data_IF_439518022056
#
_entry.id   IF_439518022056
#
_cell.length_a   1.000
_cell.length_b   1.000
_cell.length_c   1.000
_cell.angle_alpha   90.00
_cell.angle_beta   90.00
_cell.angle_gamma   90.00
#
_symmetry.space_group_name_H-M   'P 1'
#
loop_
_entity.id
_entity.type
_entity.pdbx_description
1 polymer ?
#
# COMPACT_ATOMS: atom_id res chain seq x y z
N UNK A 1 -29.62 -18.26 5.53
CA UNK A 1 -28.37 -18.34 5.27
C UNK A 1 -28.11 -17.22 6.75
N UNK A 2 -27.79 -18.01 7.53
CA UNK A 2 -26.75 -17.14 8.87
C UNK A 2 -25.54 -16.54 8.80
N UNK A 3 -25.92 -14.91 8.17
CA UNK A 3 -24.53 -14.41 8.71
C UNK A 3 -24.10 -14.93 9.91
N UNK A 4 -22.01 -15.36 9.24
CA UNK A 4 -21.51 -15.35 10.66
C UNK A 4 -21.40 -14.13 11.25
N UNK A 5 -21.48 -13.53 11.75
CA UNK A 5 -21.13 -12.28 12.71
C UNK A 5 -19.60 -12.36 12.64
N UNK A 6 -19.48 -10.57 12.17
CA UNK A 6 -17.40 -10.81 11.66
C UNK A 6 -17.37 -10.03 12.83
N UNK A 7 -16.32 -10.82 13.51
CA UNK A 7 -15.57 -10.37 14.87
C UNK A 7 -14.90 -9.46 15.10
N UNK A 8 -15.58 -8.33 15.69
CA UNK A 8 -14.57 -7.68 15.92
C UNK A 8 -13.35 -7.44 16.37
N UNK A 9 -12.49 -7.09 16.17
CA UNK A 9 -10.75 -6.90 16.89
C UNK A 9 -10.67 -6.57 18.23
N UNK A 10 -10.47 -7.36 18.91
CA UNK A 10 -10.39 -6.70 20.49
C UNK A 10 -9.20 -5.61 20.79
N UNK A 11 -8.74 -4.72 21.66
CA UNK A 11 -8.16 -4.00 21.75
C UNK A 11 -6.78 -3.93 21.73
N UNK A 12 -6.66 -5.14 21.80
CA UNK A 12 -5.10 -5.83 22.17
C UNK A 12 -4.81 -5.74 20.77
N UNK A 13 -5.56 -6.40 20.12
CA UNK A 13 -5.10 -6.92 18.37
C UNK A 13 -5.32 -5.45 18.31
N UNK A 14 -5.96 -4.50 17.63
CA UNK A 14 -5.87 -3.02 16.93
C UNK A 14 -5.08 -2.49 17.68
N UNK A 15 -4.22 -2.49 18.64
CA UNK A 15 -2.80 -2.10 19.31
C UNK A 15 -2.04 -2.31 18.74
N UNK A 16 -2.02 -4.18 18.68
CA UNK A 16 -1.00 -4.56 17.71
C UNK A 16 -0.57 -4.38 16.60
N UNK A 17 -1.49 -4.24 15.73
CA UNK A 17 -1.84 -4.01 14.24
C UNK A 17 -1.50 -2.72 13.93
N UNK A 18 -1.78 -1.91 15.21
CA UNK A 18 -1.44 -0.18 14.93
C UNK A 18 0.33 0.02 14.86
N UNK A 19 0.74 -0.83 15.75
CA UNK A 19 2.09 -0.98 16.30
C UNK A 19 2.82 -1.69 15.01
N UNK A 20 2.15 -2.84 14.33
CA UNK A 20 3.29 -3.65 13.22
C UNK A 20 2.82 -2.78 12.07
N UNK A 21 2.40 -2.50 11.59
CA UNK A 21 1.83 -1.60 10.53
C UNK A 21 2.84 -0.02 10.71
N UNK A 22 2.88 0.45 11.75
CA UNK A 22 3.40 1.94 12.11
C UNK A 22 4.95 1.67 11.94
N UNK A 23 5.42 0.52 12.35
CA UNK A 23 6.91 0.05 12.11
C UNK A 23 7.00 -0.62 10.29
N UNK A 24 6.12 -0.79 10.02
CA UNK A 24 5.94 -1.27 8.30
C UNK A 24 6.21 -0.14 7.34
N UNK A 25 5.56 1.04 7.74
CA UNK A 25 5.64 2.30 7.27
C UNK A 25 6.78 3.06 7.36
N UNK A 26 7.93 2.86 8.72
CA UNK A 26 8.89 3.25 8.69
C UNK A 26 9.67 2.70 7.87
N UNK A 27 9.41 1.42 8.04
CA UNK A 27 10.44 0.43 6.76
C UNK A 27 10.56 0.70 5.39
N UNK A 28 8.95 1.44 5.17
CA UNK A 28 8.75 1.56 3.42
C UNK A 28 9.17 2.85 3.35
N UNK A 29 9.12 3.88 4.20
CA UNK A 29 9.95 5.32 4.01
C UNK A 29 11.46 4.84 3.95
N UNK A 30 11.89 3.85 4.33
CA UNK A 30 13.46 3.95 4.55
C UNK A 30 13.80 3.03 3.23
N UNK A 31 12.98 1.94 2.86
CA UNK A 31 13.38 1.19 1.67
C UNK A 31 13.09 2.15 0.66
N UNK A 32 11.74 3.07 0.05
CA UNK A 32 12.15 4.02 -0.91
C UNK A 32 12.94 5.06 -0.83
N UNK A 33 13.69 5.85 0.17
CA UNK A 33 14.74 6.43 0.10
C UNK A 33 15.86 5.71 -0.54
N UNK A 34 16.55 4.12 -0.27
CA UNK A 34 17.21 3.64 -0.84
C UNK A 34 17.25 3.04 -2.40
N UNK A 35 15.81 2.62 -3.22
CA UNK A 35 15.74 2.77 -3.92
C UNK A 35 15.65 4.03 -4.68
N UNK A 36 15.15 5.30 -4.43
CA UNK A 36 15.66 6.56 -5.38
C UNK A 36 17.04 6.91 -5.15
N UNK A 37 17.47 6.47 -3.97
CA UNK A 37 19.24 6.98 -4.32
C UNK A 37 20.24 5.62 -5.48
N UNK A 38 19.07 4.47 -5.62
CA UNK A 38 20.02 3.71 -6.68
C UNK A 38 19.38 3.72 -8.01
N UNK A 39 18.35 4.75 -8.27
CA UNK A 39 17.88 4.79 -9.04
C UNK A 39 18.23 5.21 -10.46
N UNK A 40 18.83 4.77 -11.41
CA UNK A 40 20.25 5.25 -12.63
C UNK A 40 19.25 6.02 -13.43
N UNK A 41 17.72 5.58 -13.86
CA UNK A 41 16.83 6.46 -14.93
C UNK A 41 15.67 6.70 -14.25
N UNK A 42 15.30 7.71 -15.43
CA UNK A 42 13.84 8.42 -14.98
C UNK A 42 12.49 7.45 -14.47
N UNK A 43 13.02 6.19 -15.42
CA UNK A 43 11.65 5.58 -15.60
C UNK A 43 11.93 4.61 -14.34
N UNK A 44 13.18 4.37 -13.37
CA UNK A 44 13.02 3.39 -12.24
C UNK A 44 13.21 4.80 -10.98
N UNK A 45 13.20 5.99 -11.51
CA UNK A 45 13.49 6.74 -10.18
C UNK A 45 11.18 6.90 -9.82
N UNK A 46 10.83 7.01 -11.23
CA UNK A 46 8.86 7.29 -11.09
C UNK A 46 8.90 5.56 -10.72
N UNK A 47 9.08 4.60 -11.20
CA UNK A 47 8.41 3.28 -10.55
C UNK A 47 8.86 3.20 -9.10
N UNK A 48 10.02 3.04 -8.76
CA UNK A 48 10.19 3.31 -7.41
C UNK A 48 9.44 4.43 -6.21
N UNK A 49 9.09 5.81 -6.77
CA UNK A 49 8.47 6.44 -6.21
C UNK A 49 6.93 6.16 -6.06
N UNK A 50 6.68 5.51 -7.04
CA UNK A 50 5.15 4.45 -7.20
C UNK A 50 4.94 3.66 -6.73
N UNK A 51 5.93 2.84 -5.98
CA UNK A 51 5.94 1.65 -5.10
C UNK A 51 5.91 1.96 -4.08
N UNK A 52 6.82 2.68 -3.93
CA UNK A 52 7.21 3.07 -2.39
C UNK A 52 6.36 3.85 -1.80
N UNK A 53 5.97 4.83 -2.48
CA UNK A 53 4.27 5.68 -2.26
C UNK A 53 3.35 5.09 -2.05
N UNK A 54 2.57 3.80 -2.78
CA UNK A 54 1.77 2.96 -2.50
C UNK A 54 1.98 2.19 -1.66
N UNK A 55 2.96 1.71 -0.74
CA UNK A 55 3.79 1.01 0.40
C UNK A 55 3.65 1.87 1.62
N UNK A 56 3.96 3.23 1.59
CA UNK A 56 3.83 4.17 2.38
C UNK A 56 2.02 4.00 2.69
N UNK A 57 1.68 4.31 1.66
CA UNK A 57 -0.01 5.23 1.92
C UNK A 57 -0.16 3.48 2.42
N UNK A 58 -0.55 2.43 2.37
CA UNK A 58 -1.03 1.30 2.53
C UNK A 58 -0.98 1.31 4.27
N UNK A 59 0.44 1.02 4.59
CA UNK A 59 0.64 0.87 5.99
C UNK A 59 0.23 2.08 6.66
N UNK A 60 0.85 3.43 6.17
CA UNK A 60 0.05 4.32 7.13
C UNK A 60 -1.49 4.43 7.21
N UNK A 61 -2.42 4.68 6.12
CA UNK A 61 -3.74 4.18 6.05
C UNK A 61 -4.07 2.95 7.40
N UNK A 62 -3.58 2.00 7.63
CA UNK A 62 -3.82 0.86 8.41
C UNK A 62 -3.52 1.36 9.89
N UNK A 63 -2.41 2.03 9.62
CA UNK A 63 -1.90 2.25 11.13
C UNK A 63 -3.18 3.19 12.13
N UNK A 64 -3.38 3.80 11.14
CA UNK A 64 -4.52 5.38 11.67
C UNK A 64 -5.76 4.71 11.69
N UNK A 65 -6.10 3.72 11.21
CA UNK A 65 -7.64 3.04 10.89
C UNK A 65 -7.68 2.24 12.15
N UNK A 66 -6.06 1.46 12.51
CA UNK A 66 -5.97 0.31 13.74
C UNK A 66 -6.34 1.52 15.33
N UNK A 67 -5.23 2.77 15.22
CA UNK A 67 -5.47 3.63 16.44
C UNK A 67 -6.58 4.41 16.40
N UNK A 68 -7.72 4.59 15.60
CA UNK A 68 -8.95 5.29 15.76
C UNK A 68 -9.96 4.75 16.53
N UNK A 69 -10.15 5.65 17.28
CA UNK A 69 -11.82 4.76 18.07
C UNK A 69 -12.99 5.44 17.46
N UNK A 70 -12.84 6.25 17.07
CA UNK A 70 -13.96 7.62 16.98
C UNK A 70 -14.61 6.76 15.84
N UNK A 71 -15.93 6.27 15.67
CA UNK A 71 -16.97 5.61 14.75
C UNK A 71 -16.88 6.19 13.65
N UNK A 72 -17.16 6.87 13.12
CA UNK A 72 -17.57 7.60 12.21
C UNK A 72 -15.77 7.86 11.32
N UNK A 73 -15.00 8.50 12.10
CA UNK A 73 -13.36 8.46 11.14
C UNK A 73 -13.21 7.01 10.82
N UNK A 74 -13.52 6.00 12.10
CA UNK A 74 -13.10 4.50 11.61
C UNK A 74 -13.95 3.81 10.68
N UNK A 75 -15.22 4.11 9.95
CA UNK A 75 -15.64 3.81 9.00
C UNK A 75 -14.93 4.44 7.94
N UNK A 76 -14.86 5.78 7.68
CA UNK A 76 -14.19 6.36 6.45
C UNK A 76 -12.56 5.87 6.59
N UNK A 77 -11.62 5.69 7.09
CA UNK A 77 -10.73 4.75 7.54
C UNK A 77 -10.24 3.57 7.06
N UNK A 78 -11.42 2.65 7.42
CA UNK A 78 -11.63 1.10 6.78
C UNK A 78 -11.74 1.17 5.17
N UNK A 79 -12.77 2.20 4.47
CA UNK A 79 -12.13 2.27 3.39
C UNK A 79 -11.16 2.69 2.73
N UNK A 80 -10.16 3.72 3.27
CA UNK A 80 -9.08 3.84 2.68
C UNK A 80 -8.12 3.09 3.11
N UNK A 81 -8.00 1.58 4.55
CA UNK A 81 -7.22 1.45 4.59
C UNK A 81 -7.31 -0.21 3.48
N UNK A 82 -8.98 -0.81 3.35
CA UNK A 82 -8.88 -1.89 2.04
C UNK A 82 -8.91 -1.31 0.75
N UNK A 83 -8.69 0.69 0.15
CA UNK A 83 -8.24 0.59 -1.30
C UNK A 83 -7.55 0.48 -1.34
N UNK A 84 -6.52 1.01 -0.07
CA UNK A 84 -5.01 0.93 -0.34
C UNK A 84 -4.02 -0.66 -0.62
N UNK A 85 -4.95 -1.74 -0.62
CA UNK A 85 -4.30 -2.72 -0.70
C UNK A 85 -4.65 -2.89 -2.55
N UNK A 86 -5.83 -2.62 -2.91
CA UNK A 86 -5.40 -2.46 -4.62
C UNK A 86 -4.56 -1.63 -5.36
N UNK A 87 -4.29 0.00 -4.29
CA UNK A 87 -3.08 0.73 -4.92
C UNK A 87 -1.67 0.19 -4.49
N UNK A 88 -1.82 -0.80 -3.35
CA UNK A 88 -0.19 -1.41 -3.22
C UNK A 88 -0.57 -2.58 -4.30
N UNK A 89 -1.24 -3.16 -4.97
CA UNK A 89 -1.11 -4.17 -5.79
C UNK A 89 -0.53 -3.50 -7.16
N UNK A 90 -1.44 -2.33 -7.89
CA UNK A 90 -1.08 -1.78 -8.78
C UNK A 90 1.02 -1.12 -8.38
N UNK A 91 0.62 -0.69 -7.50
CA UNK A 91 2.12 0.16 -7.09
C UNK A 91 3.65 -1.34 -7.08
N UNK A 92 3.37 -2.13 -6.75
CA UNK A 92 4.33 -3.09 -6.91
C UNK A 92 4.82 -3.83 -7.88
N UNK A 93 3.57 -3.85 -8.89
CA UNK A 93 3.61 -4.35 -10.89
C UNK A 93 4.62 -3.72 -11.22
N UNK A 94 4.50 -2.04 -10.88
CA UNK A 94 4.90 -0.97 -11.81
C UNK A 94 6.44 -0.92 -11.64
N UNK A 95 7.43 -1.31 -10.96
CA UNK A 95 8.66 -1.61 -11.23
C UNK A 95 8.95 -2.97 -12.02
N UNK A 96 8.03 -4.11 -11.43
CA UNK A 96 8.58 -5.21 -12.37
C UNK A 96 8.17 -4.65 -14.13
N UNK A 97 7.04 -4.21 -13.78
CA UNK A 97 6.55 -3.88 -15.76
C UNK A 97 7.47 -2.68 -16.10
N UNK A 98 8.15 -1.56 -15.27
CA UNK A 98 8.49 -0.98 -16.31
C UNK A 98 9.66 -0.44 -16.59
N UNK A 99 10.40 -1.39 -15.62
CA UNK A 99 11.93 -1.21 -15.27
C UNK A 99 12.34 -3.10 -15.90
N UNK A 100 11.79 -4.32 -15.24
CA UNK A 100 12.27 -5.46 -15.73
C UNK A 100 11.60 -6.01 -16.56
N UNK A 101 10.78 -5.51 -17.34
CA UNK A 101 10.13 -6.10 -18.78
C UNK A 101 10.65 -4.80 -19.38
N UNK A 102 9.95 -3.28 -19.20
CA UNK A 102 10.21 -2.55 -20.07
C UNK A 102 9.65 -2.57 -21.15
N UNK A 103 10.02 -1.63 -22.07
CA UNK A 103 9.36 -1.38 -23.53
C UNK A 103 7.81 -0.89 -23.31
N UNK A 104 6.64 -1.46 -25.23
CA UNK A 104 5.39 -1.22 -25.40
C UNK A 104 4.62 -2.27 -24.51
N UNK A 105 5.42 -3.48 -24.23
CA UNK A 105 4.54 -4.86 -23.08
C UNK A 105 4.44 -4.36 -21.84
N UNK A 106 6.01 -3.74 -21.12
CA UNK A 106 5.39 -2.85 -19.94
C UNK A 106 4.65 -2.05 -19.55
N UNK A 107 4.21 -0.97 -20.46
CA UNK A 107 3.52 0.20 -20.65
C UNK A 107 2.20 -0.67 -20.46
N UNK A 108 2.17 -1.66 -21.26
CA UNK A 108 0.66 -1.66 -21.36
C UNK A 108 0.33 -2.56 -20.16
N UNK A 109 0.99 -3.76 -19.94
CA UNK A 109 0.53 -4.50 -18.52
C UNK A 109 0.93 -3.29 -16.90
N UNK A 110 1.22 -2.34 -17.25
CA UNK A 110 1.33 -1.63 -15.94
C UNK A 110 0.09 -0.92 -16.34
N UNK A 111 -0.60 -0.54 -17.26
CA UNK A 111 -1.98 -0.06 -17.65
C UNK A 111 -3.13 -0.77 -17.04
N UNK A 112 -3.04 -1.74 -18.07
CA UNK A 112 -3.73 -2.85 -17.52
C UNK A 112 -4.30 -3.28 -15.91
N UNK A 113 -3.15 -3.58 -15.11
CA UNK A 113 -3.35 -4.07 -14.01
C UNK A 113 -3.82 -2.55 -12.71
N UNK A 114 -2.95 -1.51 -13.29
CA UNK A 114 -3.58 -0.25 -12.69
C UNK A 114 -5.65 0.28 -12.85
N UNK A 115 -6.07 -0.49 -14.03
CA UNK A 115 -7.39 -0.19 -14.55
C UNK A 115 -8.15 -1.19 -13.19
N UNK A 116 -7.38 -2.57 -13.21
CA UNK A 116 -7.87 -3.74 -12.62
C UNK A 116 -7.83 -3.88 -11.23
N UNK A 117 -7.32 -2.68 -10.45
CA UNK A 117 -6.88 -2.54 -8.84
C UNK A 117 -7.42 -1.82 -8.61
#
# INVERSE_FOLDING_TARGET
>A
MTSIPKRAYSAAEEWLNSISHGLACVAAIVGLVFMLLRAETSVSVTASAVYGGTLIFMFLSSTIYHAVTHQKAKGLLKLFDHSAIYLLIAGTYTPLTLVAIGGQLGVIATAFIWLLS
#
